data_IF_953757354233
#
_entry.id   IF_953757354233
#
_cell.length_a   1.000
_cell.length_b   1.000
_cell.length_c   1.000
_cell.angle_alpha   90.00
_cell.angle_beta   90.00
_cell.angle_gamma   90.00
#
_symmetry.space_group_name_H-M   'P 1'
#
loop_
_entity.id
_entity.type
_entity.pdbx_description
1 polymer ?
#
# COMPACT_ATOMS: atom_id res chain seq x y z
N UNK A 1 51.94 4.93 48.75
CA UNK A 1 50.76 6.24 48.48
C UNK A 1 51.87 6.67 47.48
N UNK A 2 52.96 6.14 46.55
CA UNK A 2 53.61 6.56 45.39
C UNK A 2 53.06 6.57 43.89
N UNK A 3 51.97 5.28 44.15
CA UNK A 3 51.39 4.72 42.96
C UNK A 3 50.16 5.38 42.00
N UNK A 4 49.55 5.78 43.15
CA UNK A 4 47.95 6.57 42.95
C UNK A 4 48.10 8.11 42.07
N UNK A 5 49.37 8.71 42.44
CA UNK A 5 49.85 10.16 41.25
C UNK A 5 50.18 9.85 39.86
N UNK A 6 50.32 8.78 39.35
CA UNK A 6 50.67 8.22 37.77
C UNK A 6 49.42 7.41 37.38
N UNK A 7 48.20 7.33 37.84
CA UNK A 7 47.00 6.51 37.19
C UNK A 7 46.12 7.70 37.68
N UNK A 8 45.87 8.47 38.37
CA UNK A 8 45.36 9.79 38.11
C UNK A 8 44.97 11.05 36.71
N UNK A 9 46.43 11.17 36.19
CA UNK A 9 46.36 11.61 34.76
C UNK A 9 45.80 10.67 33.20
N UNK A 10 46.43 9.26 33.88
CA UNK A 10 45.76 8.43 32.78
C UNK A 10 44.38 8.51 32.44
N UNK A 11 43.99 8.32 33.66
CA UNK A 11 42.12 8.43 33.68
C UNK A 11 41.51 9.36 33.10
N UNK A 12 42.29 10.55 33.59
CA UNK A 12 41.86 11.73 32.77
C UNK A 12 41.73 12.19 31.69
N UNK A 13 43.03 11.22 30.57
CA UNK A 13 42.94 11.46 29.08
C UNK A 13 42.17 10.49 28.27
N UNK A 14 41.48 9.15 29.21
CA UNK A 14 40.89 8.40 28.59
C UNK A 14 39.42 8.64 28.37
N UNK A 15 38.92 9.87 29.40
CA UNK A 15 37.74 10.40 29.62
C UNK A 15 37.37 11.71 28.81
N UNK A 16 38.88 12.14 28.20
CA UNK A 16 38.45 13.53 27.00
C UNK A 16 38.57 12.96 25.24
N UNK A 17 38.64 11.47 25.05
CA UNK A 17 39.00 11.23 23.72
C UNK A 17 37.78 10.11 23.76
N UNK A 18 36.36 10.66 24.73
CA UNK A 18 35.09 10.07 24.00
C UNK A 18 34.87 11.05 22.92
N UNK A 19 34.41 9.71 21.98
CA UNK A 19 33.97 10.26 20.70
C UNK A 19 32.67 11.76 20.85
N UNK A 20 32.71 12.71 20.43
CA UNK A 20 32.16 13.74 20.70
C UNK A 20 30.39 13.92 19.65
N UNK A 21 30.79 12.92 19.08
CA UNK A 21 30.01 12.48 17.78
C UNK A 21 29.47 11.16 18.06
N UNK A 22 28.11 10.54 17.97
CA UNK A 22 27.58 9.57 18.18
C UNK A 22 27.00 9.22 17.33
N UNK A 23 26.86 10.49 16.24
CA UNK A 23 26.48 9.95 14.85
C UNK A 23 27.26 8.81 13.82
N UNK A 24 27.08 8.05 13.73
CA UNK A 24 27.56 6.72 13.18
C UNK A 24 26.68 7.04 12.10
N UNK A 25 26.96 6.94 10.68
CA UNK A 25 26.36 6.15 9.73
C UNK A 25 25.87 5.43 9.89
N UNK A 26 24.50 5.03 9.97
CA UNK A 26 24.45 3.77 10.03
C UNK A 26 24.76 2.87 8.51
N UNK A 27 25.13 1.87 8.56
CA UNK A 27 25.97 1.70 7.44
C UNK A 27 25.12 0.40 6.68
N UNK A 28 23.76 0.71 7.16
CA UNK A 28 22.58 -0.34 6.44
C UNK A 28 21.77 0.76 6.21
N UNK A 29 21.57 1.70 6.56
CA UNK A 29 20.78 3.08 6.06
C UNK A 29 21.67 4.38 5.40
N UNK A 30 21.85 4.18 4.29
CA UNK A 30 22.74 4.93 3.24
C UNK A 30 22.21 7.15 3.65
N UNK A 31 22.35 7.62 3.93
CA UNK A 31 22.56 8.68 4.74
C UNK A 31 21.51 9.74 3.17
N UNK A 32 20.51 10.57 3.50
CA UNK A 32 20.01 11.15 2.19
C UNK A 32 20.52 12.26 1.50
N UNK A 33 21.76 12.72 1.49
CA UNK A 33 22.65 13.56 0.82
C UNK A 33 23.15 12.88 -0.16
N UNK A 34 23.24 11.53 -0.42
CA UNK A 34 24.10 10.54 -1.42
C UNK A 34 22.73 9.91 -2.28
N UNK A 35 21.33 10.23 -1.77
CA UNK A 35 20.02 9.77 -2.41
C UNK A 35 19.98 10.19 -4.12
N UNK A 36 19.90 8.85 -5.09
CA UNK A 36 19.94 9.57 -6.14
C UNK A 36 18.35 9.34 -6.49
N UNK A 37 17.48 9.84 -7.81
CA UNK A 37 16.39 9.71 -7.94
C UNK A 37 16.22 8.38 -7.99
N UNK A 38 17.09 7.40 -8.62
CA UNK A 38 16.87 5.69 -8.31
C UNK A 38 16.36 5.17 -7.34
N UNK A 39 17.47 5.87 -6.45
CA UNK A 39 17.50 5.14 -5.03
C UNK A 39 16.58 5.49 -4.54
N UNK A 40 15.77 6.73 -4.39
CA UNK A 40 14.43 6.66 -3.87
C UNK A 40 13.43 6.85 -4.59
N UNK A 41 13.15 5.98 -5.55
CA UNK A 41 12.08 5.33 -6.88
C UNK A 41 11.95 4.57 -5.93
N UNK A 42 13.28 3.43 -6.21
CA UNK A 42 13.38 1.68 -5.79
C UNK A 42 12.99 1.79 -4.24
N UNK A 43 13.35 2.82 -3.43
CA UNK A 43 12.91 3.19 -2.15
C UNK A 43 11.48 2.97 -1.68
N UNK A 44 10.73 3.98 -2.71
CA UNK A 44 9.49 3.90 -2.49
C UNK A 44 8.78 2.65 -2.70
N UNK A 45 9.04 2.13 -3.71
CA UNK A 45 8.31 0.86 -4.65
C UNK A 45 8.52 -0.65 -2.89
N UNK A 46 9.61 -0.64 -2.96
CA UNK A 46 10.07 -1.62 -2.10
C UNK A 46 9.17 -0.88 -0.42
N UNK A 47 9.32 0.17 -0.15
CA UNK A 47 8.87 0.43 0.83
C UNK A 47 7.05 0.43 0.93
N UNK A 48 6.49 0.34 -0.39
CA UNK A 48 5.09 0.50 -0.06
C UNK A 48 4.55 -0.89 0.17
N UNK A 49 5.68 -2.34 0.33
CA UNK A 49 5.13 -3.61 0.19
C UNK A 49 5.50 -4.02 1.88
N UNK A 50 5.82 -2.66 2.23
CA UNK A 50 6.14 -2.90 4.13
C UNK A 50 4.77 -2.86 5.03
N UNK A 51 5.10 -4.47 5.39
CA UNK A 51 3.59 -4.14 6.44
C UNK A 51 1.75 -3.90 5.40
N UNK A 52 2.27 -4.25 4.18
CA UNK A 52 1.07 -4.41 3.35
C UNK A 52 0.37 -5.57 3.47
N UNK A 53 1.13 -6.64 3.57
CA UNK A 53 -0.04 -8.08 3.59
C UNK A 53 -0.53 -8.07 5.29
N UNK A 54 -0.20 -7.17 6.19
CA UNK A 54 -0.55 -6.92 7.27
C UNK A 54 -1.48 -5.62 7.08
N UNK A 55 -1.51 -5.15 6.57
CA UNK A 55 -2.39 -4.24 6.39
C UNK A 55 -3.93 -4.49 5.54
N UNK A 56 -3.46 -5.64 4.54
CA UNK A 56 -4.47 -6.46 3.78
C UNK A 56 -5.66 -7.07 4.55
N UNK A 57 -4.69 -7.98 5.56
CA UNK A 57 -5.38 -8.72 6.68
C UNK A 57 -6.08 -7.88 7.17
N UNK A 58 -5.86 -7.15 8.00
CA UNK A 58 -6.88 -5.96 8.51
C UNK A 58 -8.05 -5.08 8.11
N UNK A 59 -7.91 -4.42 6.96
CA UNK A 59 -9.08 -4.10 6.61
C UNK A 59 -10.11 -4.79 5.84
N UNK A 60 -9.52 -5.87 4.98
CA UNK A 60 -10.13 -7.57 4.74
C UNK A 60 -11.27 -7.80 5.60
N UNK A 61 -10.71 -7.98 6.82
CA UNK A 61 -11.09 -8.85 8.13
C UNK A 61 -12.44 -7.73 8.64
N UNK A 62 -12.07 -6.73 8.64
CA UNK A 62 -12.69 -5.28 9.39
C UNK A 62 -13.97 -5.38 8.22
N UNK A 63 -13.49 -5.85 7.00
CA UNK A 63 -14.49 -5.50 5.60
C UNK A 63 -15.25 -6.46 5.42
N UNK A 64 -14.64 -7.99 6.20
CA UNK A 64 -15.64 -9.16 6.33
C UNK A 64 -15.53 -9.83 4.94
N UNK A 65 -14.40 -9.55 4.46
CA UNK A 65 -13.72 -10.81 2.71
C UNK A 65 -12.97 -11.93 3.42
N UNK A 66 -12.28 -11.68 4.46
CA UNK A 66 -11.58 -12.56 5.06
C UNK A 66 -11.70 -12.71 6.82
N UNK A 67 -11.00 -13.75 7.00
CA UNK A 67 -10.71 -13.94 8.04
C UNK A 67 -8.92 -14.62 8.34
N UNK A 68 -8.42 -14.05 9.23
CA UNK A 68 -7.09 -13.93 9.39
C UNK A 68 -7.36 -14.83 11.24
N UNK A 69 -6.87 -16.45 10.91
CA UNK A 69 -7.20 -16.86 12.13
C UNK A 69 -6.03 -17.64 12.33
N UNK A 70 -5.10 -16.84 13.73
CA UNK A 70 -4.07 -17.11 13.81
C UNK A 70 -4.20 -17.45 15.31
N UNK A 71 -3.98 -18.86 15.60
CA UNK A 71 -4.22 -19.05 16.78
C UNK A 71 -2.97 -18.49 17.84
N UNK A 72 -2.09 -18.37 17.63
CA UNK A 72 -0.45 -17.61 18.17
C UNK A 72 -0.94 -16.13 18.72
N UNK A 73 -1.60 -15.77 18.28
CA UNK A 73 -1.71 -14.63 18.06
C UNK A 73 -3.23 -13.82 18.34
N UNK A 74 -4.06 -14.09 18.98
CA UNK A 74 -5.56 -13.84 19.51
C UNK A 74 -5.94 -12.33 19.33
N UNK A 75 -4.98 -11.25 18.95
CA UNK A 75 -5.10 -10.10 18.55
C UNK A 75 -5.91 -9.82 17.29
N UNK A 76 -5.76 -10.34 16.21
CA UNK A 76 -6.14 -10.40 15.25
C UNK A 76 -7.48 -10.69 15.01
N UNK A 77 -8.23 -11.57 16.02
CA UNK A 77 -9.85 -12.01 16.25
C UNK A 77 -10.16 -11.10 17.43
N UNK A 78 -9.62 -10.71 18.79
CA UNK A 78 -10.34 -10.26 20.16
C UNK A 78 -9.95 -8.75 19.78
N UNK A 79 -8.91 -7.76 19.08
CA UNK A 79 -8.18 -6.50 19.19
C UNK A 79 -8.93 -6.17 18.22
N UNK A 80 -9.15 -6.75 16.83
CA UNK A 80 -9.10 -6.26 15.25
C UNK A 80 -10.63 -5.85 14.85
N UNK A 81 -11.02 -7.18 15.72
CA UNK A 81 -12.93 -7.45 15.54
C UNK A 81 -13.65 -7.22 16.52
N UNK A 82 -13.33 -7.03 17.96
CA UNK A 82 -14.03 -6.85 18.92
C UNK A 82 -13.47 -5.58 19.62
N UNK A 83 -12.33 -5.32 19.58
CA UNK A 83 -11.69 -4.15 20.37
C UNK A 83 -11.40 -4.34 21.84
N UNK A 84 -10.62 -3.08 22.67
CA UNK A 84 -10.32 -2.26 21.46
C UNK A 84 -9.19 -2.30 21.08
N UNK A 85 -8.86 -1.62 20.25
CA UNK A 85 -7.78 -1.54 19.16
C UNK A 85 -6.55 -0.87 20.24
N UNK A 86 -4.95 -1.62 20.44
CA UNK A 86 -4.00 -0.84 20.84
C UNK A 86 -3.79 0.27 19.57
N UNK A 87 -3.38 1.64 19.92
CA UNK A 87 -3.12 2.10 19.03
C UNK A 87 -1.34 2.79 19.24
N UNK A 88 -0.88 1.76 19.96
CA UNK A 88 0.96 1.54 20.03
C UNK A 88 0.87 0.16 19.18
N UNK A 89 0.21 -0.77 19.26
CA UNK A 89 0.34 -2.30 18.86
C UNK A 89 0.42 -2.30 17.37
N UNK A 90 1.35 -3.03 16.98
CA UNK A 90 1.71 -3.52 15.38
C UNK A 90 0.30 -3.78 14.60
N UNK A 91 -0.63 -3.96 14.83
CA UNK A 91 -2.22 -3.97 13.65
C UNK A 91 -2.63 -2.48 14.03
N UNK A 92 -2.24 -1.67 14.26
CA UNK A 92 -2.55 0.04 14.27
C UNK A 92 -1.04 0.61 13.46
N UNK A 93 -0.15 0.59 14.29
CA UNK A 93 1.19 0.77 14.32
C UNK A 93 2.14 0.63 12.68
N UNK A 94 2.20 -0.49 12.70
CA UNK A 94 2.98 -0.56 11.48
C UNK A 94 2.83 -0.35 10.28
N UNK A 95 1.52 -1.02 9.61
CA UNK A 95 1.25 -0.37 8.76
C UNK A 95 1.07 1.21 8.51
N UNK A 96 0.36 1.61 9.34
CA UNK A 96 0.43 3.29 9.67
C UNK A 96 1.69 4.06 9.10
N UNK A 97 2.90 3.65 10.23
CA UNK A 97 3.98 4.01 10.02
C UNK A 97 5.19 3.58 8.76
N UNK A 98 4.92 2.60 8.25
CA UNK A 98 5.32 2.20 6.84
C UNK A 98 4.79 2.84 5.82
N UNK A 99 3.40 3.56 5.82
CA UNK A 99 3.15 4.69 4.76
C UNK A 99 3.71 5.48 5.24
N UNK A 100 3.61 6.27 5.99
CA UNK A 100 4.64 7.65 5.89
C UNK A 100 6.04 7.60 5.91
N UNK A 101 6.55 6.47 6.19
CA UNK A 101 8.05 6.08 5.75
C UNK A 101 8.37 6.22 3.95
N UNK A 102 7.01 5.77 3.40
CA UNK A 102 6.64 5.76 1.47
C UNK A 102 6.80 7.19 1.16
N UNK A 103 6.20 7.90 2.14
CA UNK A 103 5.37 9.27 1.92
C UNK A 103 6.63 10.34 2.16
N UNK A 104 7.16 10.13 3.13
CA UNK A 104 8.87 10.70 3.72
C UNK A 104 9.71 10.97 3.18
N UNK A 105 9.92 9.31 2.18
CA UNK A 105 10.60 9.21 0.90
C UNK A 105 10.36 10.05 -0.37
N UNK A 106 9.09 10.05 -0.85
CA UNK A 106 8.80 11.21 -1.89
C UNK A 106 8.56 12.20 -1.67
N UNK A 107 8.94 12.44 -0.81
CA UNK A 107 8.67 14.27 -0.37
C UNK A 107 10.29 14.42 -0.44
N UNK A 108 11.48 13.74 -0.12
CA UNK A 108 12.97 13.79 -0.52
C UNK A 108 13.12 13.87 -1.54
N UNK A 109 12.30 12.96 -2.98
CA UNK A 109 12.40 13.17 -3.83
C UNK A 109 12.07 14.53 -4.64
N UNK A 110 10.57 14.90 -4.40
CA UNK A 110 10.33 15.86 -4.44
C UNK A 110 11.05 17.51 -4.34
N UNK A 111 11.75 17.44 -3.44
CA UNK A 111 12.37 18.32 -2.70
C UNK A 111 14.07 18.06 -3.62
N UNK A 112 14.57 17.12 -3.47
CA UNK A 112 15.77 16.69 -3.88
C UNK A 112 16.05 17.10 -5.21
N UNK A 113 15.06 16.32 -5.87
CA UNK A 113 15.01 16.51 -7.98
C UNK A 113 13.88 17.72 -8.15
N UNK A 114 14.03 18.44 -7.57
CA UNK A 114 12.38 19.43 -7.92
C UNK A 114 12.41 19.93 -9.18
N UNK A 115 13.65 19.76 -10.01
CA UNK A 115 13.32 19.73 -11.65
C UNK A 115 13.27 18.90 -12.57
N UNK A 116 12.60 17.97 -12.06
CA UNK A 116 12.79 16.25 -12.31
C UNK A 116 11.13 16.62 -12.09
N UNK A 117 10.41 16.43 -13.35
CA UNK A 117 8.87 16.29 -13.52
C UNK A 117 8.52 15.03 -13.55
N UNK A 118 9.14 14.07 -14.14
CA UNK A 118 9.06 12.77 -13.98
C UNK A 118 9.14 12.03 -12.55
N UNK A 119 10.08 12.55 -12.24
CA UNK A 119 9.99 11.83 -10.68
C UNK A 119 9.07 12.48 -9.34
N UNK A 120 8.62 14.10 -9.89
CA UNK A 120 8.04 14.61 -9.07
C UNK A 120 6.31 14.22 -9.09
N UNK A 121 6.29 13.72 -10.63
CA UNK A 121 4.94 13.18 -10.54
C UNK A 121 4.43 11.69 -10.26
N UNK A 122 5.85 10.84 -10.22
CA UNK A 122 5.94 9.75 -9.69
C UNK A 122 5.33 10.11 -8.10
N UNK A 123 6.41 10.33 -6.92
CA UNK A 123 6.54 10.92 -6.30
C UNK A 123 5.05 11.35 -5.30
N UNK A 124 4.46 12.54 -6.17
CA UNK A 124 3.17 12.86 -5.61
C UNK A 124 1.79 11.70 -6.14
N UNK A 125 1.88 10.88 -7.15
CA UNK A 125 1.17 9.82 -7.23
C UNK A 125 1.06 8.35 -6.35
N UNK A 126 2.58 8.31 -5.82
CA UNK A 126 2.58 7.45 -4.54
C UNK A 126 2.29 7.72 -3.49
N UNK A 127 2.82 9.12 -3.26
CA UNK A 127 1.85 9.66 -1.85
C UNK A 127 0.14 9.23 -1.77
N UNK A 128 0.10 9.58 -2.85
CA UNK A 128 -1.48 10.11 -2.94
C UNK A 128 -2.16 8.54 -2.43
N UNK A 129 -1.30 7.70 -3.34
CA UNK A 129 -1.49 6.16 -2.75
C UNK A 129 -1.46 5.78 -1.56
N UNK A 130 -0.33 6.32 -0.34
CA UNK A 130 -0.09 5.42 0.92
C UNK A 130 -1.19 6.47 1.21
N UNK A 131 -1.45 7.48 1.28
CA UNK A 131 -2.53 8.16 2.08
C UNK A 131 -3.78 7.92 1.58
N UNK A 132 -4.04 7.47 1.15
CA UNK A 132 -5.32 6.48 0.28
C UNK A 132 -5.28 5.49 1.54
N UNK A 133 -4.59 4.46 1.40
CA UNK A 133 -4.43 3.57 2.25
C UNK A 133 -4.72 3.59 3.64
N UNK A 134 -4.01 4.82 4.41
CA UNK A 134 -3.62 5.26 5.79
C UNK A 134 -5.38 6.07 6.01
N UNK A 135 -5.83 6.83 5.06
CA UNK A 135 -7.70 6.94 5.28
C UNK A 135 -8.42 6.08 5.12
N UNK A 136 -8.31 4.76 4.40
CA UNK A 136 -8.98 3.45 4.27
C UNK A 136 -8.83 2.31 5.77
N UNK A 137 -7.93 2.79 6.39
CA UNK A 137 -7.69 2.13 7.80
C UNK A 137 -8.38 3.01 8.68
N UNK A 138 -7.72 4.57 9.16
CA UNK A 138 -8.03 5.59 10.01
C UNK A 138 -9.84 5.66 10.05
N UNK A 139 -10.05 5.55 8.58
CA UNK A 139 -11.13 6.01 9.21
C UNK A 139 -11.68 8.19 9.39
N UNK A 140 -12.06 7.62 10.20
CA UNK A 140 -12.78 8.99 10.92
C UNK A 140 -11.63 9.76 11.50
N UNK A 141 -10.55 8.61 12.11
CA UNK A 141 -9.32 9.54 13.17
C UNK A 141 -8.41 10.79 11.77
N UNK A 142 -8.55 10.12 10.75
CA UNK A 142 -8.29 11.29 9.60
C UNK A 142 -7.04 10.56 9.11
N UNK A 143 -6.14 11.62 8.70
CA UNK A 143 -4.50 11.77 8.12
C UNK A 143 -3.60 12.53 8.75
N UNK A 144 -2.54 12.79 8.42
CA UNK A 144 -1.30 13.79 8.33
C UNK A 144 -0.97 14.00 6.73
N UNK A 145 -1.01 15.50 6.61
CA UNK A 145 -0.87 16.02 5.39
C UNK A 145 0.56 17.05 5.52
N UNK A 146 1.36 17.27 3.85
CA UNK A 146 1.70 18.51 4.41
C UNK A 146 1.18 19.88 4.48
N UNK A 147 2.10 20.54 5.17
CA UNK A 147 3.48 21.00 5.25
C UNK A 147 3.55 19.11 6.56
N UNK A 148 5.06 18.47 6.37
CA UNK A 148 4.84 17.34 7.46
C UNK A 148 5.89 18.16 8.59
N UNK A 149 6.01 17.84 9.59
CA UNK A 149 6.77 18.36 10.93
C UNK A 149 6.73 16.63 12.03
N UNK A 150 7.26 15.87 11.03
CA UNK A 150 7.23 14.41 11.72
C UNK A 150 6.24 14.13 12.61
N UNK A 151 6.36 13.23 14.13
CA UNK A 151 5.21 12.85 15.11
C UNK A 151 4.53 14.22 15.09
N UNK A 152 5.21 15.59 14.89
CA UNK A 152 4.23 16.69 15.77
C UNK A 152 3.37 17.21 14.37
N UNK A 153 2.81 16.63 13.65
CA UNK A 153 2.49 16.87 12.22
C UNK A 153 0.76 16.88 12.86
N UNK A 154 -0.03 18.04 12.29
CA UNK A 154 -1.74 17.90 13.03
C UNK A 154 -2.31 16.81 12.21
N UNK A 155 -3.11 15.95 12.66
CA UNK A 155 -4.14 15.34 11.83
C UNK A 155 -5.47 16.41 11.21
N UNK A 156 -5.18 15.98 10.13
CA UNK A 156 -7.18 16.81 10.05
C UNK A 156 -8.09 15.37 9.24
N UNK A 157 -8.93 16.10 8.81
CA UNK A 157 -9.95 15.34 8.59
C UNK A 157 -9.86 14.14 7.85
N UNK A 158 -11.06 13.48 8.06
CA UNK A 158 -10.75 12.31 6.53
C UNK A 158 -11.12 12.82 5.39
N UNK A 159 -12.33 14.27 5.62
CA UNK A 159 -12.84 14.94 4.25
C UNK A 159 -11.72 15.89 3.78
N UNK A 160 -10.88 16.22 4.80
CA UNK A 160 -9.26 16.88 4.45
C UNK A 160 -8.15 16.68 3.46
N UNK A 161 -8.42 14.85 4.48
CA UNK A 161 -7.13 13.94 3.90
C UNK A 161 -7.56 13.63 2.11
N UNK A 162 -8.82 13.38 2.20
CA UNK A 162 -9.21 12.49 1.05
C UNK A 162 -9.33 13.88 -0.23
N UNK A 163 -9.46 15.59 0.27
CA UNK A 163 -9.23 16.40 -0.87
C UNK A 163 -7.55 16.75 -1.28
N UNK A 164 -7.10 16.04 0.37
CA UNK A 164 -5.30 16.52 -0.53
C UNK A 164 -4.93 15.06 -1.18
N UNK A 165 -5.47 13.74 -1.16
CA UNK A 165 -5.13 12.87 -1.97
C UNK A 165 -5.68 13.26 -3.78
N UNK A 166 -7.07 13.70 -3.76
CA UNK A 166 -7.44 13.91 -5.10
C UNK A 166 -6.03 15.24 -5.50
N UNK A 167 -5.98 16.51 -4.66
CA UNK A 167 -5.26 17.42 -5.26
C UNK A 167 -3.72 16.37 -5.96
N UNK A 168 -3.42 16.06 -5.01
CA UNK A 168 -1.90 15.19 -5.12
C UNK A 168 -2.18 14.14 -6.39
N UNK A 169 -3.24 13.49 -6.35
CA UNK A 169 -3.17 13.01 -7.77
C UNK A 169 -2.97 13.95 -9.14
N UNK A 170 -4.11 15.19 -8.96
CA UNK A 170 -4.03 15.96 -10.25
C UNK A 170 -2.73 16.60 -10.69
N UNK A 171 -2.01 16.99 -9.68
CA UNK A 171 -0.48 17.92 -9.29
C UNK A 171 0.33 16.89 -10.06
N UNK A 172 0.12 15.63 -9.70
CA UNK A 172 0.94 14.34 -9.80
C UNK A 172 0.88 14.13 -11.57
N UNK A 173 -0.64 14.65 -12.10
CA UNK A 173 -0.96 14.35 -13.66
C UNK A 173 -0.11 15.44 -14.43
N UNK A 174 -0.41 16.80 -13.44
CA UNK A 174 0.20 17.85 -14.25
C UNK A 174 1.75 17.37 -14.84
N UNK A 175 2.00 17.47 -13.60
CA UNK A 175 4.00 17.27 -13.95
C UNK A 175 4.33 15.87 -14.64
N UNK A 176 3.67 14.77 -14.89
CA UNK A 176 3.66 13.65 -15.75
C UNK A 176 3.60 14.13 -17.27
N UNK A 177 2.42 14.72 -17.22
CA UNK A 177 2.09 15.92 -18.90
C UNK A 177 3.03 16.34 -19.12
N UNK A 178 3.87 17.45 -17.83
CA UNK A 178 5.17 18.33 -18.31
C UNK A 178 6.48 17.31 -18.27
N UNK A 179 6.66 16.44 -18.56
CA UNK A 179 7.58 15.78 -18.23
C UNK A 179 7.99 14.99 -19.78
N UNK A 180 9.22 14.77 -19.92
CA UNK A 180 9.49 14.76 -21.21
C UNK A 180 8.89 13.16 -21.59
N UNK A 181 9.72 12.07 -22.60
CA UNK A 181 8.91 11.01 -22.99
C UNK A 181 9.70 9.72 -22.22
N UNK A 182 10.52 9.94 -21.16
CA UNK A 182 11.04 8.64 -20.51
C UNK A 182 11.48 9.27 -19.37
N UNK A 183 11.37 8.54 -18.10
CA UNK A 183 11.84 8.98 -16.81
C UNK A 183 12.89 9.03 -17.06
N UNK A 184 13.91 9.23 -15.88
CA UNK A 184 15.14 9.20 -15.44
C UNK A 184 15.50 8.21 -14.48
N UNK A 185 14.74 7.36 -14.42
CA UNK A 185 14.99 6.23 -13.54
C UNK A 185 13.80 4.69 -14.18
N UNK A 186 14.31 3.40 -13.68
CA UNK A 186 13.62 2.54 -13.90
C UNK A 186 12.72 2.44 -12.96
N UNK A 187 11.81 1.48 -12.96
CA UNK A 187 10.70 0.86 -12.47
C UNK A 187 10.80 -0.23 -12.05
N UNK A 188 10.33 -1.02 -11.42
CA UNK A 188 10.50 -2.64 -11.66
C UNK A 188 9.47 -2.93 -12.06
N UNK A 189 9.41 -4.41 -12.23
CA UNK A 189 8.02 -5.39 -13.46
C UNK A 189 6.91 -5.46 -13.32
N UNK A 190 6.75 -4.87 -11.68
CA UNK A 190 4.99 -4.38 -10.98
C UNK A 190 4.43 -3.35 -12.10
N UNK A 191 5.64 -2.27 -12.34
CA UNK A 191 4.63 -1.31 -13.27
C UNK A 191 5.48 -1.94 -14.84
N UNK A 192 5.46 -2.89 -15.84
CA UNK A 192 5.96 -3.24 -16.73
C UNK A 192 4.22 -2.40 -17.87
N UNK A 193 4.78 -1.93 -18.92
CA UNK A 193 3.99 -1.37 -19.62
C UNK A 193 3.25 0.27 -19.11
N UNK A 194 3.78 0.56 -17.62
CA UNK A 194 3.41 1.87 -17.14
C UNK A 194 4.88 2.53 -16.42
N UNK A 195 5.88 2.62 -16.69
CA UNK A 195 7.12 3.23 -17.35
C UNK A 195 7.85 4.35 -17.59
N UNK A 196 6.97 4.91 -18.20
CA UNK A 196 6.64 6.29 -19.09
C UNK A 196 6.08 6.97 -18.55
N UNK A 197 6.27 8.64 -18.65
CA UNK A 197 5.67 9.48 -18.14
C UNK A 197 4.10 9.46 -18.26
N UNK A 198 3.93 9.25 -19.81
CA UNK A 198 2.82 9.30 -20.44
C UNK A 198 1.96 7.63 -20.11
N UNK A 199 2.24 6.47 -19.70
CA UNK A 199 1.43 5.22 -19.79
C UNK A 199 1.49 5.42 -17.65
N UNK A 200 2.50 6.18 -17.03
CA UNK A 200 2.28 5.97 -15.42
C UNK A 200 1.30 6.86 -14.88
N UNK A 201 1.01 7.95 -16.15
CA UNK A 201 0.18 8.95 -16.36
C UNK A 201 -1.80 8.34 -16.33
N UNK A 202 -1.90 7.31 -16.91
CA UNK A 202 -2.67 6.46 -16.58
C UNK A 202 -3.08 5.80 -15.52
N UNK A 203 -2.02 5.11 -14.89
CA UNK A 203 -2.25 4.74 -13.78
C UNK A 203 -2.40 5.62 -12.53
N UNK A 204 -1.93 7.00 -12.74
CA UNK A 204 -2.59 7.98 -12.03
C UNK A 204 -3.59 8.34 -12.02
N UNK A 205 -4.16 8.36 -13.34
CA UNK A 205 -5.69 8.60 -13.50
C UNK A 205 -6.34 7.25 -13.16
N UNK A 206 -6.34 6.36 -13.04
CA UNK A 206 -7.14 5.02 -12.89
C UNK A 206 -7.08 5.13 -11.24
N UNK A 207 -5.80 5.51 -10.20
CA UNK A 207 -5.91 5.50 -9.17
C UNK A 207 -7.63 6.90 -8.57
N UNK A 208 -6.95 8.07 -9.35
CA UNK A 208 -7.98 9.65 -9.23
C UNK A 208 -9.09 8.99 -9.40
N UNK A 209 -9.75 7.52 -10.47
CA UNK A 209 -11.13 7.54 -10.36
C UNK A 209 -11.41 6.79 -9.40
N UNK A 210 -10.63 5.63 -8.47
CA UNK A 210 -10.90 4.93 -7.74
C UNK A 210 -11.36 6.69 -6.19
N UNK A 211 -10.48 6.95 -6.09
CA UNK A 211 -10.42 8.29 -5.39
C UNK A 211 -11.85 9.08 -5.67
N UNK A 212 -12.01 9.18 -7.08
CA UNK A 212 -13.21 10.26 -7.20
C UNK A 212 -14.67 9.10 -6.68
N UNK A 213 -14.60 8.16 -7.09
CA UNK A 213 -15.89 7.41 -6.50
C UNK A 213 -15.75 7.09 -4.77
N UNK A 214 -14.98 7.04 -4.44
CA UNK A 214 -14.91 7.26 -2.77
C UNK A 214 -15.11 8.87 -2.09
N UNK A 215 -15.64 9.77 -3.26
CA UNK A 215 -15.86 10.91 -2.66
C UNK A 215 -17.78 11.60 -3.41
N UNK A 216 -18.25 9.91 -4.20
CA UNK A 216 -19.40 10.51 -4.74
C UNK A 216 -18.89 11.20 -5.84
N UNK A 217 -18.31 11.73 -6.51
CA UNK A 217 -17.54 12.91 -7.73
C UNK A 217 -17.97 12.07 -8.67
N UNK A 218 -18.69 11.22 -9.37
CA UNK A 218 -19.31 10.51 -10.27
C UNK A 218 -18.70 11.45 -11.67
N UNK A 219 -18.50 12.60 -12.44
CA UNK A 219 -18.14 13.22 -13.40
C UNK A 219 -16.59 12.98 -13.48
N UNK A 220 -16.16 13.15 -12.29
CA UNK A 220 -14.65 13.33 -12.32
C UNK A 220 -14.32 11.98 -12.37
N UNK A 221 -14.32 10.79 -11.84
CA UNK A 221 -14.39 9.29 -11.82
C UNK A 221 -14.86 8.99 -13.50
N UNK A 222 -15.49 9.46 -14.07
CA UNK A 222 -15.73 8.80 -15.43
C UNK A 222 -14.78 9.82 -15.95
N UNK A 223 -14.08 10.76 -16.28
CA UNK A 223 -13.40 11.69 -16.39
C UNK A 223 -11.75 10.94 -16.69
N UNK A 224 -11.92 10.83 -15.18
CA UNK A 224 -10.31 10.05 -14.80
C UNK A 224 -10.61 8.86 -15.30
N UNK A 225 -11.57 7.93 -15.51
CA UNK A 225 -11.73 6.45 -16.15
C UNK A 225 -11.54 6.59 -17.70
N UNK A 226 -11.75 7.30 -18.35
CA UNK A 226 -11.59 7.61 -19.67
C UNK A 226 -10.27 8.25 -20.23
N UNK A 227 -9.40 8.83 -19.01
CA UNK A 227 -7.97 9.07 -19.36
C UNK A 227 -7.09 8.29 -18.90
N UNK A 228 -7.21 7.03 -17.89
CA UNK A 228 -6.84 6.10 -17.70
C UNK A 228 -6.48 4.58 -18.42
N UNK A 229 -5.80 3.50 -18.47
CA UNK A 229 -6.25 2.22 -19.09
C UNK A 229 -7.03 1.20 -18.88
N UNK A 230 -8.02 1.63 -18.68
CA UNK A 230 -9.12 0.80 -18.47
C UNK A 230 -9.83 0.90 -19.88
N UNK A 231 -9.79 -0.63 -19.97
CA UNK A 231 -10.55 -1.42 -21.28
C UNK A 231 -11.50 -2.37 -20.90
N UNK A 232 -12.83 -2.17 -21.49
CA UNK A 232 -14.02 -3.15 -21.47
C UNK A 232 -13.64 -4.42 -22.08
N UNK A 233 -12.85 -4.34 -23.00
CA UNK A 233 -12.23 -5.41 -24.16
C UNK A 233 -11.25 -5.99 -23.30
N UNK A 234 -10.74 -5.25 -22.99
CA UNK A 234 -9.27 -5.81 -22.50
C UNK A 234 -8.87 -6.88 -21.60
N UNK A 235 -7.74 -7.37 -20.99
CA UNK A 235 -6.96 -7.87 -20.29
C UNK A 235 -7.65 -7.63 -18.86
N UNK A 236 -8.58 -8.44 -17.91
CA UNK A 236 -8.75 -7.72 -16.83
C UNK A 236 -7.76 -7.95 -15.80
N UNK A 237 -6.81 -8.01 -16.49
CA UNK A 237 -5.88 -8.06 -15.17
C UNK A 237 -4.90 -7.34 -15.64
N UNK A 238 -4.72 -6.49 -16.63
CA UNK A 238 -3.94 -5.41 -16.84
C UNK A 238 -4.00 -4.22 -16.03
N UNK A 239 -2.55 -3.96 -15.10
CA UNK A 239 -2.50 -2.81 -14.11
C UNK A 239 -1.25 -3.04 -13.53
N UNK A 240 -1.00 -1.98 -12.06
CA UNK A 240 0.13 -1.93 -11.32
C UNK A 240 0.36 -3.27 -10.37
N UNK A 241 1.30 -3.41 -9.75
CA UNK A 241 1.23 -5.07 -8.68
C UNK A 241 2.52 -4.48 -7.95
N UNK A 242 2.60 -4.64 -7.06
CA UNK A 242 3.45 -5.13 -5.75
C UNK A 242 3.97 -6.94 -6.29
N UNK A 243 5.31 -6.42 -6.64
CA UNK A 243 5.79 -7.67 -6.91
C UNK A 243 6.91 -7.79 -5.67
N UNK A 244 7.24 -9.55 -5.90
CA UNK A 244 7.85 -10.29 -5.02
C UNK A 244 8.55 -11.19 -5.46
N UNK A 245 9.87 -11.04 -4.63
CA UNK A 245 10.82 -12.24 -5.24
C UNK A 245 11.74 -12.65 -3.99
N UNK A 246 12.44 -14.21 -4.55
CA UNK A 246 13.39 -14.35 -3.21
C UNK A 246 15.08 -13.40 -3.16
N UNK A 247 14.96 -11.87 -4.29
CA UNK A 247 16.38 -11.28 -4.27
C UNK A 247 16.36 -10.97 -3.21
N UNK A 248 17.70 -10.25 -3.11
CA UNK A 248 18.58 -9.80 -1.57
C UNK A 248 17.75 -8.63 -1.46
N UNK A 249 16.95 -8.78 -0.40
CA UNK A 249 16.39 -7.48 0.20
C UNK A 249 14.80 -7.20 -0.32
N UNK A 250 14.44 -8.10 -0.94
CA UNK A 250 13.06 -8.17 -1.42
C UNK A 250 12.01 -9.29 -0.54
N UNK A 251 11.12 -9.96 -0.17
CA UNK A 251 9.77 -10.25 0.29
C UNK A 251 8.89 -11.00 -0.33
N UNK A 252 8.48 -12.21 0.46
CA UNK A 252 7.21 -12.78 -0.49
C UNK A 252 5.95 -12.03 -0.04
N UNK A 253 5.25 -12.56 -0.79
CA UNK A 253 3.76 -12.43 -0.90
C UNK A 253 3.23 -12.96 0.34
N UNK A 254 3.18 -11.87 1.66
CA UNK A 254 2.72 -12.23 2.68
C UNK A 254 0.63 -12.39 2.74
N UNK A 255 0.16 -12.90 1.59
CA UNK A 255 -1.22 -13.03 1.47
C UNK A 255 -1.36 -14.15 1.06
N UNK A 256 -0.28 -15.27 0.61
CA UNK A 256 -0.30 -16.57 -0.21
C UNK A 256 -0.03 -17.66 1.28
N UNK A 257 -0.97 -18.50 1.14
CA UNK A 257 -0.89 -19.88 2.03
C UNK A 257 -0.89 -20.63 1.19
N UNK A 258 -0.42 -22.35 0.83
CA UNK A 258 -0.95 -23.18 0.12
C UNK A 258 -2.52 -23.73 0.85
N UNK A 259 -3.41 -23.58 0.04
CA UNK A 259 -4.33 -23.90 0.47
C UNK A 259 -4.77 -25.36 0.98
N UNK A 260 -3.57 -26.72 0.47
CA UNK A 260 -3.98 -28.13 0.79
C UNK A 260 -3.27 -28.15 2.49
N UNK A 261 -2.36 -26.87 2.74
CA UNK A 261 -1.57 -27.24 4.49
C UNK A 261 -2.54 -27.97 5.10
N UNK A 262 -2.10 -28.18 6.14
CA UNK A 262 -2.85 -29.16 7.36
C UNK A 262 -3.43 -27.63 7.99
N UNK A 263 -2.96 -26.39 8.16
CA UNK A 263 -3.37 -25.25 8.86
C UNK A 263 -3.28 -24.23 7.82
N UNK A 264 -3.65 -23.10 7.66
CA UNK A 264 -4.21 -21.84 6.63
C UNK A 264 -4.34 -20.93 7.43
N UNK A 265 -3.93 -19.83 7.73
CA UNK A 265 -4.61 -18.91 8.48
C UNK A 265 -5.44 -17.27 8.14
N UNK A 266 -5.17 -17.60 6.48
CA UNK A 266 -6.11 -16.30 5.74
C UNK A 266 -7.17 -17.40 5.18
N UNK A 267 -8.29 -17.55 5.64
CA UNK A 267 -9.49 -17.90 5.33
C UNK A 267 -10.50 -17.06 4.73
N UNK A 268 -11.08 -17.63 3.27
CA UNK A 268 -12.15 -16.44 3.25
C UNK A 268 -13.16 -16.06 4.04
N UNK A 269 -13.88 -15.31 3.95
CA UNK A 269 -15.22 -15.69 5.03
C UNK A 269 -16.38 -15.96 4.50
N UNK A 270 -17.31 -16.82 4.99
CA UNK A 270 -18.06 -17.58 4.36
C UNK A 270 -18.81 -17.61 3.27
N UNK A 271 -19.29 -16.29 3.62
CA UNK A 271 -20.29 -15.75 2.38
C UNK A 271 -19.70 -15.51 1.17
N UNK A 272 -18.78 -15.83 0.93
CA UNK A 272 -18.19 -15.61 -0.57
C UNK A 272 -18.64 -17.15 -1.48
N UNK A 273 -19.16 -18.32 -0.36
CA UNK A 273 -19.62 -19.55 -0.82
C UNK A 273 -20.81 -19.73 -1.06
N UNK A 274 -21.52 -18.80 0.49
CA UNK A 274 -23.09 -18.83 0.85
C UNK A 274 -24.12 -17.84 -0.30
N UNK A 275 -23.36 -17.09 -0.85
CA UNK A 275 -23.68 -15.67 -1.47
C UNK A 275 -23.20 -15.92 -3.33
N UNK A 276 -23.18 -17.39 -4.01
CA UNK A 276 -22.61 -17.26 -4.65
C UNK A 276 -23.56 -17.99 -5.67
N UNK A 277 -23.68 -17.79 -6.97
CA UNK A 277 -24.73 -18.30 -7.82
C UNK A 277 -24.30 -19.66 -7.72
N UNK A 278 -25.13 -20.94 -8.19
CA UNK A 278 -24.88 -21.95 -8.54
C UNK A 278 -23.78 -22.07 -10.00
N UNK A 279 -22.21 -22.19 -9.86
CA UNK A 279 -21.59 -22.69 -10.80
C UNK A 279 -20.75 -21.35 -10.94
N UNK A 280 -20.96 -19.82 -10.33
CA UNK A 280 -20.56 -18.96 -10.65
C UNK A 280 -18.77 -19.29 -10.36
N UNK A 281 -18.22 -18.92 -11.67
CA UNK A 281 -16.67 -19.04 -12.11
C UNK A 281 -15.73 -18.56 -11.39
N UNK A 282 -16.50 -17.19 -10.65
CA UNK A 282 -16.07 -15.71 -9.99
C UNK A 282 -15.35 -16.60 -8.22
N UNK A 283 -16.65 -17.58 -8.23
CA UNK A 283 -15.90 -17.73 -6.62
C UNK A 283 -14.80 -19.22 -6.89
N UNK A 284 -15.03 -20.30 -7.61
CA UNK A 284 -14.30 -21.15 -8.02
C UNK A 284 -13.25 -20.70 -8.69
N UNK A 285 -12.94 -19.85 -9.15
CA UNK A 285 -11.58 -19.19 -9.58
C UNK A 285 -10.56 -18.83 -8.34
N UNK A 286 -11.62 -18.41 -7.23
CA UNK A 286 -10.80 -17.27 -6.30
C UNK A 286 -10.27 -17.75 -4.86
N UNK A 287 -11.73 -19.02 -4.41
CA UNK A 287 -11.96 -19.40 -3.08
C UNK A 287 -11.67 -21.19 -3.61
N UNK A 288 -11.14 -21.60 -3.08
CA UNK A 288 -11.34 -23.47 -2.93
C UNK A 288 -11.74 -23.93 -1.11
N UNK A 289 -12.68 -24.30 -1.15
CA UNK A 289 -13.42 -25.25 -0.02
C UNK A 289 -12.68 -26.11 0.55
N UNK A 290 -12.36 -26.42 1.49
CA UNK A 290 -11.07 -27.11 2.59
C UNK A 290 -12.13 -28.24 3.11
N UNK A 291 -11.36 -29.46 3.18
CA UNK A 291 -11.97 -30.94 3.71
C UNK A 291 -12.17 -30.62 5.25
N UNK A 292 -11.42 -29.21 5.98
CA UNK A 292 -10.74 -29.05 7.48
C UNK A 292 -11.54 -27.33 7.52
N UNK A 293 -12.51 -27.58 8.54
CA UNK A 293 -12.94 -26.17 9.36
C UNK A 293 -11.79 -25.72 10.02
N UNK A 294 -11.84 -24.08 10.19
CA UNK A 294 -10.66 -23.60 11.30
C UNK A 294 -11.82 -22.56 12.21
N UNK A 295 -12.22 -23.11 13.17
CA UNK A 295 -12.89 -22.30 13.73
C UNK A 295 -11.36 -21.71 14.99
N UNK A 296 -11.52 -20.01 15.14
CA UNK A 296 -11.19 -19.67 16.81
C UNK A 296 -12.07 -18.33 17.03
N UNK A 297 -12.18 -18.04 18.30
CA UNK A 297 -12.66 -17.07 18.61
C UNK A 297 -14.14 -17.37 18.45
N UNK A 298 -14.63 -18.56 17.74
CA UNK A 298 -16.65 -18.44 17.37
C UNK A 298 -16.52 -17.77 15.59
N UNK A 299 -15.36 -17.40 15.14
CA UNK A 299 -15.35 -17.02 13.61
C UNK A 299 -14.91 -19.15 12.85
N UNK A 300 -15.48 -19.16 11.89
CA UNK A 300 -15.47 -20.30 11.31
C UNK A 300 -15.29 -20.31 10.37
N UNK A 301 -14.48 -20.86 9.31
CA UNK A 301 -14.25 -21.29 7.84
C UNK A 301 -13.28 -22.63 7.58
N UNK A 302 -13.97 -22.76 6.04
CA UNK A 302 -13.24 -23.35 4.96
C UNK A 302 -12.88 -22.88 3.92
N UNK A 303 -13.36 -22.23 4.07
CA UNK A 303 -12.84 -21.58 2.63
C UNK A 303 -11.52 -21.15 2.40
N UNK A 304 -10.43 -21.59 1.76
CA UNK A 304 -8.85 -20.67 1.26
C UNK A 304 -8.87 -19.79 0.35
N UNK A 305 -8.43 -18.61 -0.03
CA UNK A 305 -8.35 -18.37 -1.30
C UNK A 305 -6.97 -19.05 -2.03
N UNK A 306 -7.08 -18.73 -3.27
CA UNK A 306 -6.68 -19.28 -4.17
C UNK A 306 -6.41 -18.56 -5.50
N UNK A 307 -6.12 -17.44 -4.92
CA UNK A 307 -5.66 -16.25 -6.26
C UNK A 307 -4.50 -16.22 -6.39
N UNK A 308 -3.81 -16.76 -5.40
CA UNK A 308 -2.07 -17.02 -5.21
C UNK A 308 -1.92 -18.40 -5.81
N UNK A 309 -0.58 -18.80 -5.79
CA UNK A 309 -0.43 -19.92 -6.24
C UNK A 309 1.03 -20.15 -5.54
N UNK A 310 2.12 -19.14 -5.55
CA UNK A 310 3.09 -18.74 -4.47
C UNK A 310 3.39 -17.78 -3.88
N UNK A 311 4.28 -18.08 -3.03
CA UNK A 311 5.05 -17.06 -2.18
C UNK A 311 5.35 -15.69 -3.22
N UNK A 312 5.61 -15.88 -4.51
CA UNK A 312 6.11 -14.25 -5.16
C UNK A 312 5.17 -13.81 -5.98
N UNK A 313 3.69 -14.80 -6.11
CA UNK A 313 3.00 -14.37 -7.04
C UNK A 313 2.21 -12.87 -6.45
N UNK A 314 2.21 -11.64 -7.65
CA UNK A 314 2.18 -10.56 -7.43
C UNK A 314 0.59 -10.08 -6.59
N UNK A 315 0.65 -8.84 -6.12
CA UNK A 315 -0.59 -8.67 -5.17
C UNK A 315 -0.53 -7.20 -5.80
N UNK A 316 -1.79 -7.09 -6.93
CA UNK A 316 -2.61 -5.90 -7.32
C UNK A 316 -2.71 -4.46 -6.87
N UNK A 317 -1.97 -3.45 -7.42
CA UNK A 317 -2.25 -2.37 -7.06
C UNK A 317 -4.20 -1.94 -6.99
N UNK A 318 -4.35 -1.80 -8.85
CA UNK A 318 -5.43 -1.59 -8.85
C UNK A 318 -5.31 -2.61 -10.80
N UNK A 319 -6.54 -2.75 -11.53
CA UNK A 319 -6.27 -3.25 -12.49
C UNK A 319 -7.88 -3.03 -12.85
N UNK A 320 -7.61 -3.50 -14.43
CA UNK A 320 -8.55 -3.16 -15.58
C UNK A 320 -9.71 -3.81 -14.63
N UNK A 321 -10.03 -4.74 -14.27
CA UNK A 321 -11.19 -5.32 -13.63
C UNK A 321 -12.03 -4.95 -12.42
N UNK A 322 -10.83 -3.59 -11.80
CA UNK A 322 -11.64 -2.71 -10.66
C UNK A 322 -11.74 -1.55 -11.67
N UNK A 323 -11.39 -0.96 -12.65
CA UNK A 323 -11.63 0.35 -13.34
C UNK A 323 -13.19 0.29 -14.24
N UNK A 324 -13.11 -0.94 -14.60
CA UNK A 324 -14.53 -1.44 -15.22
C UNK A 324 -15.88 -1.30 -14.55
N UNK A 325 -15.34 -1.71 -13.22
CA UNK A 325 -16.62 -1.88 -11.71
C UNK A 325 -16.57 -0.61 -11.25
N UNK A 326 -15.54 0.33 -11.34
CA UNK A 326 -15.76 1.96 -10.85
C UNK A 326 -16.34 2.24 -12.00
N UNK A 327 -16.51 2.27 -13.04
CA UNK A 327 -17.04 2.77 -13.89
C UNK A 327 -18.79 2.32 -13.97
N UNK A 328 -18.89 1.39 -13.59
CA UNK A 328 -20.37 1.08 -13.59
C UNK A 328 -20.60 1.60 -12.35
N UNK A 329 -20.19 1.51 -11.03
CA UNK A 329 -20.57 2.28 -10.60
C UNK A 329 -20.81 3.84 -10.25
N UNK A 330 -19.48 4.59 -10.94
CA UNK A 330 -19.90 5.74 -11.41
C UNK A 330 -21.36 5.96 -12.33
N UNK A 331 -21.56 5.21 -13.20
CA UNK A 331 -22.71 5.28 -13.79
C UNK A 331 -24.18 4.80 -13.03
N UNK A 332 -24.19 4.09 -12.19
CA UNK A 332 -25.34 4.25 -11.51
C UNK A 332 -25.35 4.95 -10.55
N UNK A 333 -24.56 5.82 -10.42
CA UNK A 333 -23.88 6.72 -9.50
C UNK A 333 -25.06 8.14 -9.63
N UNK A 334 -25.00 8.32 -10.97
CA UNK A 334 -25.67 9.13 -12.14
C UNK A 334 -26.65 8.95 -12.58
N UNK A 335 -27.53 8.00 -11.89
CA UNK A 335 -28.91 7.47 -12.69
C UNK A 335 -29.21 6.49 -13.41
N UNK A 336 -27.77 6.53 -14.31
CA UNK A 336 -27.99 4.94 -15.40
C UNK A 336 -28.26 3.86 -15.02
N UNK A 337 -27.64 3.15 -15.40
CA UNK A 337 -27.82 1.48 -15.34
C UNK A 337 -25.97 1.57 -15.56
N UNK A 338 -25.48 0.07 -14.70
CA UNK A 338 -24.03 -0.22 -14.73
C UNK A 338 -24.08 -1.51 -15.41
N UNK A 339 -24.80 -1.85 -16.23
CA UNK A 339 -24.96 -3.34 -16.40
C UNK A 339 -24.11 -3.92 -17.63
N UNK A 340 -23.96 -2.78 -18.71
CA UNK A 340 -22.48 -2.86 -19.79
C UNK A 340 -21.75 -3.63 -18.63
N UNK A 341 -20.67 -2.80 -18.12
CA UNK A 341 -20.15 -2.89 -17.81
C UNK A 341 -19.86 -4.40 -16.29
N UNK A 342 -20.89 -4.75 -15.78
CA UNK A 342 -21.11 -6.03 -15.19
C UNK A 342 -21.18 -7.15 -15.57
N UNK A 343 -21.35 -7.03 -16.93
CA UNK A 343 -21.67 -8.57 -17.92
C UNK A 343 -20.55 -8.62 -18.98
N UNK A 344 -19.31 -8.03 -18.56
CA UNK A 344 -18.05 -7.95 -18.93
C UNK A 344 -17.26 -9.32 -18.79
#
# INVERSE_FOLDING_TARGET
MNNLKNILPLLFVTLWFGCEDLDFPDPNAPSTDVATVQTLVTGAEAGMRSSYALYLREVSSVGRETYYLEPADPRYTGELLRGPLDPGGFLVYSPWASRYRVIANCRILMTQFADDAGASGFAKTIEAYQLSLVLNMQNENGCKIAPYNGLESDFVTKSAGWAEVAALLDAGYSELNSAGSSFSFTLSGGFAGFDTPATFAQFNRALRARVAVYLDDWSTALTALDNSFMDAAGDMSHGVYHVYSSGQGDGGNGMYADPTATFVKLMAHPTFKDEAEAGDPRYSNKVVERATEITYDGLTSNEAPIMWTGDYDPVAIIRNEELVLLKAEANIGNGGDGLAEINV
#
